data_IF_316082320029
#
_entry.id   IF_316082320029
#
_cell.length_a   1.000
_cell.length_b   1.000
_cell.length_c   1.000
_cell.angle_alpha   90.00
_cell.angle_beta   90.00
_cell.angle_gamma   90.00
#
_symmetry.space_group_name_H-M   'P 1'
#
loop_
_entity.id
_entity.type
_entity.pdbx_description
1 polymer ?
#
# COMPACT_ATOMS: atom_id res chain seq x y z
N UNK A 1 20.39 -1.48 -27.58
CA UNK A 1 19.30 -1.55 -27.00
C UNK A 1 19.34 -1.41 -25.97
N UNK A 2 18.98 -0.01 -24.70
CA UNK A 2 18.80 -0.37 -23.79
C UNK A 2 17.48 -1.12 -22.95
N UNK A 3 17.83 -2.04 -21.88
CA UNK A 3 16.89 -2.00 -21.16
C UNK A 3 16.70 -2.19 -19.90
N UNK A 4 15.57 -1.31 -18.95
CA UNK A 4 15.43 -0.39 -17.71
C UNK A 4 14.30 -2.00 -17.28
N UNK A 5 15.10 -2.31 -15.91
CA UNK A 5 13.81 -2.87 -15.19
C UNK A 5 13.82 -2.57 -13.81
N UNK A 6 12.63 -2.22 -12.72
CA UNK A 6 12.08 -1.72 -12.18
C UNK A 6 11.25 -2.67 -11.41
N UNK A 7 11.50 -2.59 -9.71
CA UNK A 7 10.53 -3.44 -8.96
C UNK A 7 9.82 -2.09 -7.93
N UNK A 8 8.70 -2.27 -7.72
CA UNK A 8 8.12 -1.92 -6.34
C UNK A 8 7.16 -2.99 -5.37
N UNK A 9 7.76 -3.10 -4.20
CA UNK A 9 7.05 -4.50 -3.46
C UNK A 9 5.44 -4.20 -2.42
N UNK A 10 5.22 -5.22 -2.36
CA UNK A 10 3.54 -5.15 -1.42
C UNK A 10 4.17 -4.48 -0.56
N UNK A 11 3.24 -3.86 0.78
CA UNK A 11 3.43 -3.65 1.76
C UNK A 11 2.32 -4.16 2.91
N UNK A 12 2.38 -4.08 4.27
CA UNK A 12 2.30 -4.12 5.13
C UNK A 12 2.03 -2.85 6.01
N UNK A 13 0.79 -2.32 6.46
CA UNK A 13 0.39 -1.62 7.53
C UNK A 13 0.90 -1.83 8.98
N UNK A 14 1.66 -1.55 9.93
CA UNK A 14 1.41 -2.17 11.09
C UNK A 14 0.78 -1.55 12.13
N UNK A 15 0.94 0.18 12.42
CA UNK A 15 -0.09 0.80 12.92
C UNK A 15 -0.39 2.25 12.12
N UNK A 16 -1.24 2.77 12.57
CA UNK A 16 -2.11 4.04 12.29
C UNK A 16 -3.05 3.89 10.79
N UNK A 17 -2.87 3.07 10.16
CA UNK A 17 -3.65 2.83 9.10
C UNK A 17 -5.01 3.01 10.00
N UNK A 18 -6.10 3.75 8.90
CA UNK A 18 -5.90 4.69 7.66
C UNK A 18 -5.44 6.24 7.80
N UNK A 19 -5.20 6.79 9.48
CA UNK A 19 -4.89 7.93 9.74
C UNK A 19 -4.28 9.01 8.79
N UNK A 20 -3.46 8.13 8.10
CA UNK A 20 -2.55 9.30 7.10
C UNK A 20 -3.33 9.85 6.23
N UNK A 21 -4.54 9.25 6.09
CA UNK A 21 -5.49 10.28 5.01
C UNK A 21 -6.08 11.63 5.82
N UNK A 22 -6.18 11.54 7.39
CA UNK A 22 -6.31 12.32 8.24
C UNK A 22 -5.60 13.22 9.08
N UNK A 23 -4.40 13.69 8.55
CA UNK A 23 -3.22 14.13 8.99
C UNK A 23 -2.44 13.38 10.72
N UNK A 24 -2.61 12.23 10.00
CA UNK A 24 -2.13 11.32 11.80
C UNK A 24 -0.86 10.91 11.07
N UNK A 25 -0.54 9.12 11.67
CA UNK A 25 0.79 9.11 11.53
C UNK A 25 0.26 7.56 11.64
N UNK A 26 1.68 7.12 10.34
CA UNK A 26 1.52 5.76 10.24
C UNK A 26 3.32 5.01 10.48
N UNK A 27 2.76 3.46 10.82
CA UNK A 27 3.96 2.76 10.50
C UNK A 27 3.90 1.76 9.94
N UNK A 28 4.60 1.30 8.41
CA UNK A 28 4.41 0.53 7.32
C UNK A 28 5.87 -0.25 7.38
N UNK A 29 5.85 -1.67 7.19
CA UNK A 29 6.67 -2.05 6.48
C UNK A 29 6.91 -2.95 4.81
N UNK A 30 7.77 -3.10 4.24
CA UNK A 30 7.93 -3.56 3.16
C UNK A 30 7.43 -5.04 3.19
N UNK A 31 6.97 -5.45 1.73
CA UNK A 31 6.82 -6.76 1.80
C UNK A 31 7.28 -7.44 0.78
N UNK A 32 8.59 -7.98 0.73
CA UNK A 32 9.37 -8.24 -0.70
C UNK A 32 9.02 -9.66 -1.42
N UNK A 33 7.71 -10.43 -0.49
CA UNK A 33 7.29 -11.69 -0.94
C UNK A 33 6.74 -11.74 -2.17
N UNK A 34 6.14 -10.18 -2.32
CA UNK A 34 5.32 -9.64 -3.76
C UNK A 34 5.90 -8.66 -4.37
N UNK A 35 6.02 -8.72 -5.50
CA UNK A 35 5.98 -6.95 -6.43
C UNK A 35 5.27 -6.85 -7.64
N UNK A 36 5.21 -5.37 -7.86
CA UNK A 36 5.14 -5.15 -9.81
C UNK A 36 6.27 -5.07 -9.86
N UNK A 37 6.98 -5.64 -11.52
CA UNK A 37 7.87 -5.37 -12.07
C UNK A 37 7.60 -4.61 -13.16
N UNK A 38 8.19 -3.59 -13.44
CA UNK A 38 8.20 -2.99 -15.06
C UNK A 38 9.38 -3.14 -15.50
N UNK A 39 8.97 -3.15 -17.25
CA UNK A 39 10.45 -3.36 -18.27
C UNK A 39 10.17 -2.32 -18.94
N UNK A 40 10.73 -1.76 -19.19
CA UNK A 40 10.92 -0.57 -20.42
C UNK A 40 11.92 -1.11 -21.14
N UNK A 41 12.07 -0.86 -22.65
CA UNK A 41 13.05 -1.10 -23.25
C UNK A 41 12.73 -0.18 -24.65
N UNK A 42 14.18 0.50 -24.96
CA UNK A 42 14.43 1.42 -26.00
C UNK A 42 13.61 0.58 -27.34
N UNK A 43 12.59 1.70 -28.31
CA UNK A 43 11.35 1.08 -29.60
C UNK A 43 11.34 2.50 -30.27
N UNK A 44 11.26 2.09 -31.37
CA UNK A 44 10.65 3.34 -32.60
C UNK A 44 9.61 3.91 -32.36
N UNK A 45 8.69 3.33 -31.20
CA UNK A 45 7.15 3.91 -30.86
C UNK A 45 7.35 3.84 -29.58
N UNK A 46 6.23 4.90 -28.91
CA UNK A 46 5.97 4.56 -27.66
C UNK A 46 4.47 3.29 -27.43
N UNK A 47 5.08 1.82 -26.88
CA UNK A 47 4.30 0.89 -26.70
C UNK A 47 4.07 0.63 -25.71
N UNK A 48 2.71 0.31 -24.76
CA UNK A 48 2.46 -0.36 -23.94
C UNK A 48 1.72 -1.58 -23.66
N UNK A 49 2.93 -2.91 -23.57
CA UNK A 49 1.96 -4.00 -23.77
C UNK A 49 1.19 -4.73 -22.68
N UNK A 50 0.05 -4.84 -23.30
CA UNK A 50 -0.98 -5.19 -22.20
C UNK A 50 0.04 -6.74 -21.77
N UNK A 51 -0.64 -7.02 -20.45
CA UNK A 51 0.08 -7.96 -19.21
C UNK A 51 -1.24 -9.29 -19.32
N UNK A 52 -0.52 -10.00 -18.60
CA UNK A 52 -1.66 -11.22 -18.29
C UNK A 52 -2.46 -10.98 -17.03
N UNK A 53 -1.89 -9.86 -16.57
CA UNK A 53 -2.69 -9.35 -15.17
C UNK A 53 -3.69 -8.30 -16.07
N UNK A 54 -3.81 -7.69 -17.19
CA UNK A 54 -5.44 -6.95 -17.93
C UNK A 54 -5.80 -7.72 -18.42
N UNK A 55 -6.37 -8.28 -17.61
CA UNK A 55 -7.55 -9.50 -18.24
C UNK A 55 -8.82 -8.88 -19.05
N UNK A 56 -8.61 -9.23 -20.83
CA UNK A 56 -9.00 -8.55 -21.77
C UNK A 56 -9.98 -9.94 -22.18
N UNK A 57 -10.07 -10.94 -21.93
CA UNK A 57 -10.64 -12.23 -22.13
C UNK A 57 -11.54 -12.79 -21.12
N UNK A 58 -13.09 -12.70 -21.53
CA UNK A 58 -14.47 -13.47 -20.42
C UNK A 58 -14.96 -13.93 -21.77
N UNK A 59 -15.68 -15.06 -21.03
CA UNK A 59 -16.09 -16.28 -21.61
C UNK A 59 -17.26 -15.58 -22.22
N UNK A 60 -18.54 -14.64 -21.41
CA UNK A 60 -19.40 -14.12 -22.27
C UNK A 60 -19.36 -12.63 -21.52
N UNK A 61 -20.41 -11.95 -21.73
CA UNK A 61 -20.83 -10.79 -21.12
C UNK A 61 -21.37 -10.49 -19.80
N UNK A 62 -21.82 -11.75 -19.17
CA UNK A 62 -22.19 -11.92 -17.78
C UNK A 62 -20.84 -11.98 -17.16
N UNK A 63 -20.04 -12.81 -17.76
CA UNK A 63 -18.66 -12.85 -17.02
C UNK A 63 -17.77 -11.35 -16.73
N UNK A 64 -18.05 -10.64 -17.65
CA UNK A 64 -17.28 -9.61 -17.73
C UNK A 64 -17.81 -8.68 -16.93
N UNK A 65 -19.41 -8.71 -16.37
CA UNK A 65 -19.99 -7.83 -16.07
C UNK A 65 -19.65 -7.98 -14.29
N UNK A 66 -19.94 -9.37 -14.06
CA UNK A 66 -19.40 -9.73 -12.60
C UNK A 66 -18.10 -9.17 -12.67
N UNK A 67 -17.11 -9.53 -13.50
CA UNK A 67 -15.66 -9.14 -13.36
C UNK A 67 -15.61 -7.67 -12.94
N UNK A 68 -16.51 -7.05 -13.54
CA UNK A 68 -16.41 -5.16 -13.25
C UNK A 68 -17.40 -4.93 -12.18
N UNK A 69 -18.09 -6.23 -11.61
CA UNK A 69 -18.80 -5.69 -10.27
C UNK A 69 -17.82 -5.69 -9.32
N UNK A 70 -17.15 -7.62 -9.63
CA UNK A 70 -16.19 -7.31 -8.00
C UNK A 70 -15.17 -6.64 -8.17
N UNK A 71 -14.50 -6.30 -9.86
CA UNK A 71 -13.03 -5.23 -9.77
C UNK A 71 -12.84 -4.29 -10.34
N UNK A 72 -14.62 -3.39 -10.72
CA UNK A 72 -14.38 -2.51 -11.28
C UNK A 72 -13.33 -2.52 -12.91
N UNK A 73 -13.70 -1.66 -13.05
CA UNK A 73 -12.81 -1.08 -14.88
C UNK A 73 -11.34 -1.01 -14.28
N UNK A 74 -10.53 -2.26 -13.80
CA UNK A 74 -9.24 -1.98 -13.26
C UNK A 74 -8.34 -2.48 -14.54
N UNK A 75 -7.25 -2.09 -14.59
CA UNK A 75 -6.44 -2.48 -15.53
C UNK A 75 -4.84 -1.49 -15.12
N UNK A 76 -3.89 -2.70 -15.34
CA UNK A 76 -2.50 -2.01 -15.23
C UNK A 76 -2.08 -0.96 -16.15
N UNK A 77 -2.52 -0.84 -17.64
CA UNK A 77 -2.27 0.17 -18.48
C UNK A 77 -2.73 1.28 -18.48
N UNK A 78 -3.86 1.36 -17.44
CA UNK A 78 -4.24 2.41 -17.31
C UNK A 78 -3.48 3.01 -16.16
N UNK A 79 -2.67 2.66 -15.36
CA UNK A 79 -1.79 3.13 -14.23
C UNK A 79 -0.31 3.56 -14.80
N UNK A 80 0.08 2.50 -16.15
CA UNK A 80 0.64 2.63 -17.01
C UNK A 80 0.72 4.07 -17.72
N UNK A 81 -0.13 4.56 -18.19
CA UNK A 81 -0.69 5.73 -19.16
C UNK A 81 -0.94 7.32 -17.94
N UNK A 82 -1.12 6.64 -17.08
CA UNK A 82 -1.71 8.04 -15.99
C UNK A 82 -0.52 8.34 -15.65
N UNK A 83 0.72 7.61 -15.12
CA UNK A 83 1.99 7.69 -14.53
C UNK A 83 2.83 8.63 -15.62
N UNK A 84 2.71 7.71 -16.91
CA UNK A 84 3.77 8.69 -18.44
C UNK A 84 3.28 9.90 -17.96
N UNK A 85 1.72 10.15 -18.00
CA UNK A 85 1.11 11.51 -18.22
C UNK A 85 1.48 12.46 -16.92
N UNK A 86 1.82 12.16 -15.71
CA UNK A 86 1.92 13.09 -14.71
C UNK A 86 3.25 12.80 -14.34
N UNK A 87 4.88 11.97 -15.10
CA UNK A 87 5.85 12.53 -15.46
C UNK A 87 6.25 13.30 -16.57
N UNK A 88 5.36 13.33 -17.28
CA UNK A 88 5.64 14.81 -18.52
C UNK A 88 5.14 16.02 -17.83
N UNK A 89 3.88 15.83 -17.44
CA UNK A 89 3.62 17.16 -16.43
C UNK A 89 4.59 17.73 -15.72
N UNK A 90 5.28 16.77 -15.09
CA UNK A 90 5.73 17.23 -13.22
C UNK A 90 7.37 17.56 -14.23
N UNK A 91 8.37 16.74 -15.65
CA UNK A 91 8.77 17.86 -16.02
C UNK A 91 8.64 19.05 -16.51
N UNK A 92 7.32 19.03 -17.31
CA UNK A 92 7.40 20.28 -17.80
C UNK A 92 7.16 21.37 -17.00
N UNK A 93 6.56 21.39 -15.74
CA UNK A 93 6.47 22.19 -14.26
C UNK A 93 7.89 22.73 -13.92
N UNK A 94 8.48 21.44 -13.82
CA UNK A 94 9.98 21.83 -13.59
C UNK A 94 11.11 22.10 -14.57
N UNK A 95 10.50 23.01 -16.10
CA UNK A 95 11.65 23.32 -17.05
C UNK A 95 12.24 21.89 -17.78
N UNK A 96 12.04 20.46 -17.46
CA UNK A 96 13.09 19.99 -17.88
C UNK A 96 12.53 19.03 -19.08
N UNK A 97 13.81 19.39 -19.84
CA UNK A 97 13.61 18.82 -21.34
C UNK A 97 13.98 17.12 -21.72
N UNK A 98 12.54 16.67 -22.00
CA UNK A 98 12.87 15.06 -22.70
C UNK A 98 13.35 15.01 -23.61
N UNK A 99 14.23 14.19 -23.90
CA UNK A 99 14.73 13.44 -25.26
C UNK A 99 13.59 12.80 -26.14
N UNK A 100 13.75 12.63 -27.42
CA UNK A 100 13.10 12.25 -28.12
C UNK A 100 12.39 10.70 -28.52
N UNK A 101 13.89 9.92 -28.01
CA UNK A 101 13.92 8.65 -27.93
C UNK A 101 12.52 7.75 -27.46
N UNK A 102 11.84 6.84 -28.55
CA UNK A 102 10.65 6.02 -27.34
C UNK A 102 11.03 4.85 -26.92
N UNK A 103 10.10 3.92 -26.43
CA UNK A 103 10.35 2.96 -25.53
C UNK A 103 8.94 2.05 -25.69
N UNK A 104 9.51 0.76 -25.15
CA UNK A 104 8.26 -0.11 -25.43
C UNK A 104 8.36 -0.24 -23.53
N UNK A 105 7.06 -0.29 -23.07
CA UNK A 105 6.70 -0.81 -21.53
C UNK A 105 5.71 -1.72 -21.44
N UNK A 106 6.33 -2.52 -20.90
CA UNK A 106 5.00 -3.83 -20.36
C UNK A 106 5.24 -4.23 -18.19
N UNK A 107 4.41 -4.57 -17.73
CA UNK A 107 4.18 -4.89 -16.38
C UNK A 107 3.92 -6.38 -16.00
N UNK A 108 4.21 -6.59 -15.00
CA UNK A 108 3.48 -8.07 -14.16
C UNK A 108 3.65 -7.61 -13.03
N UNK A 109 2.89 -8.31 -12.57
CA UNK A 109 2.73 -8.54 -10.76
C UNK A 109 2.41 -9.44 -9.93
N UNK A 110 3.05 -10.45 -8.55
CA UNK A 110 2.35 -11.20 -8.02
C UNK A 110 1.49 -10.50 -6.87
N UNK A 111 1.29 -9.76 -6.64
CA UNK A 111 0.79 -9.00 -5.51
C UNK A 111 -0.94 -9.39 -5.75
N UNK A 112 -0.78 -10.18 -4.19
CA UNK A 112 -2.85 -10.34 -4.60
C UNK A 112 -3.64 -9.17 -4.58
N UNK A 113 -4.32 -9.40 -5.42
CA UNK A 113 -5.10 -8.74 -5.76
C UNK A 113 -6.57 -8.23 -4.60
N UNK A 114 -6.68 -6.92 -4.85
CA UNK A 114 -7.85 -6.40 -3.62
C UNK A 114 -8.08 -6.98 -2.56
N UNK A 115 -6.77 -7.29 -1.53
CA UNK A 115 -6.55 -7.90 -0.28
C UNK A 115 -5.64 -6.73 0.67
N UNK A 116 -5.90 -5.32 -0.03
CA UNK A 116 -4.75 -3.72 0.78
C UNK A 116 -3.37 -4.55 0.67
N UNK A 117 -2.79 -5.02 0.00
CA UNK A 117 -1.31 -4.55 -0.43
C UNK A 117 -0.40 -3.71 -1.32
N UNK A 118 -1.44 -2.99 -1.59
CA UNK A 118 -0.93 -1.83 -2.39
C UNK A 118 -0.32 -2.25 -3.47
N UNK A 119 -0.84 -3.01 -4.59
CA UNK A 119 -0.71 -3.45 -6.02
C UNK A 119 -0.49 -2.42 -6.98
N UNK A 120 -1.61 -1.27 -7.23
CA UNK A 120 -1.85 0.01 -7.44
C UNK A 120 -0.25 0.65 -7.63
N UNK A 121 0.03 1.05 -6.81
CA UNK A 121 0.90 2.19 -5.91
C UNK A 121 2.10 1.79 -6.73
N UNK A 122 2.26 0.18 -6.20
CA UNK A 122 3.74 -0.78 -6.86
C UNK A 122 3.85 -0.88 -8.55
N UNK A 123 2.67 -0.63 -9.32
CA UNK A 123 2.77 -0.49 -10.51
C UNK A 123 3.27 0.66 -10.86
N UNK A 124 2.72 1.92 -10.55
CA UNK A 124 2.78 3.27 -10.69
C UNK A 124 3.96 3.55 -10.09
N UNK A 125 4.74 2.94 -8.85
CA UNK A 125 6.38 3.24 -8.22
C UNK A 125 7.25 2.91 -9.39
N UNK A 126 6.60 1.35 -9.80
CA UNK A 126 8.30 0.88 -10.55
C UNK A 126 8.23 1.52 -11.86
N UNK A 127 6.95 1.93 -12.54
CA UNK A 127 7.00 2.64 -13.85
C UNK A 127 8.00 3.87 -13.92
N UNK A 128 7.30 4.79 -12.63
CA UNK A 128 7.82 5.84 -12.25
C UNK A 128 9.40 5.81 -12.05
N UNK A 129 10.59 4.78 -11.56
CA UNK A 129 11.37 4.57 -11.21
C UNK A 129 12.21 4.00 -12.80
N UNK A 130 11.43 3.44 -14.06
CA UNK A 130 11.59 3.03 -15.21
C UNK A 130 12.03 4.40 -15.39
N UNK A 131 10.54 5.42 -15.98
CA UNK A 131 10.84 6.82 -16.52
C UNK A 131 12.08 7.75 -15.94
N UNK A 132 12.50 7.69 -14.42
CA UNK A 132 13.08 8.55 -13.98
C UNK A 132 14.80 8.06 -14.57
N UNK A 133 14.90 6.81 -14.60
CA UNK A 133 16.06 6.02 -15.45
C UNK A 133 16.18 6.48 -17.09
N UNK A 134 15.07 6.05 -17.38
CA UNK A 134 15.45 6.28 -19.40
C UNK A 134 15.49 7.53 -19.38
N UNK A 135 14.88 8.88 -19.06
CA UNK A 135 15.18 9.98 -18.97
C UNK A 135 16.08 11.02 -18.52
N UNK A 136 16.84 9.84 -17.39
CA UNK A 136 18.14 10.36 -16.47
C UNK A 136 17.67 11.36 -15.47
N UNK A 137 16.46 11.71 -14.91
CA UNK A 137 16.17 12.48 -14.30
C UNK A 137 16.32 11.87 -13.17
N UNK A 138 16.54 12.96 -11.71
CA UNK A 138 16.35 12.86 -10.41
C UNK A 138 15.66 13.54 -10.30
N UNK A 139 14.31 12.81 -9.58
CA UNK A 139 13.25 13.09 -8.37
C UNK A 139 13.49 13.16 -7.07
N UNK A 140 13.42 14.41 -6.26
CA UNK A 140 13.92 13.88 -4.63
C UNK A 140 13.00 12.61 -3.95
N UNK A 141 13.50 11.62 -3.35
CA UNK A 141 12.90 10.92 -2.61
C UNK A 141 11.61 10.82 -1.96
N UNK A 142 11.83 11.98 -0.99
CA UNK A 142 10.57 12.64 -0.58
C UNK A 142 9.11 13.32 -0.88
N UNK A 143 9.70 13.79 -2.42
CA UNK A 143 8.55 14.00 -3.22
C UNK A 143 8.11 13.03 -4.15
N UNK A 144 8.74 11.65 -4.39
CA UNK A 144 7.96 10.62 -5.31
C UNK A 144 6.62 10.30 -4.36
N UNK A 145 6.33 10.18 -3.24
CA UNK A 145 5.07 9.52 -2.90
C UNK A 145 4.26 10.57 -3.64
N UNK A 146 4.66 11.51 -3.38
CA UNK A 146 3.36 12.69 -3.65
C UNK A 146 2.83 12.58 -5.31
N UNK A 147 4.14 12.29 -6.33
CA UNK A 147 3.66 12.35 -7.39
C UNK A 147 2.98 10.42 -7.99
N UNK A 148 3.13 9.52 -6.69
CA UNK A 148 2.55 8.42 -7.19
C UNK A 148 1.37 9.02 -6.62
N UNK A 149 1.41 9.36 -5.88
CA UNK A 149 -0.33 9.45 -4.96
C UNK A 149 -1.21 10.29 -6.04
N UNK A 150 -0.80 11.57 -6.94
CA UNK A 150 -1.76 12.01 -7.78
C UNK A 150 -1.78 11.51 -8.55
N UNK A 151 -1.26 10.46 -9.26
CA UNK A 151 -1.38 9.45 -10.36
C UNK A 151 -2.87 8.73 -10.14
N UNK A 152 -2.74 8.64 -8.74
CA UNK A 152 -4.42 7.69 -8.55
C UNK A 152 -5.14 8.39 -8.13
N UNK A 153 -4.83 9.48 -7.51
CA UNK A 153 -6.15 10.65 -7.03
C UNK A 153 -6.50 11.75 -7.86
N UNK A 154 -5.52 12.07 -8.66
CA UNK A 154 -6.07 13.35 -9.56
C UNK A 154 -5.86 13.06 -11.27
N UNK A 155 -5.36 12.01 -11.29
CA UNK A 155 -5.47 11.61 -12.94
C UNK A 155 -6.85 9.98 -12.94
N UNK A 156 -6.60 9.55 -12.18
CA UNK A 156 -7.91 7.78 -12.16
C UNK A 156 -8.88 8.16 -10.96
N UNK A 157 -8.96 9.47 -9.78
CA UNK A 157 -10.04 9.40 -9.14
C UNK A 157 -10.07 8.21 -7.91
N UNK A 158 -9.24 7.51 -7.94
CA UNK A 158 -8.99 6.08 -6.73
C UNK A 158 -8.24 6.97 -5.45
N UNK A 159 -9.21 6.78 -4.61
CA UNK A 159 -9.02 7.60 -3.04
C UNK A 159 -7.90 6.88 -2.54
N UNK A 160 -7.05 7.64 -1.86
CA UNK A 160 -5.69 6.70 -1.31
C UNK A 160 -5.37 7.78 -0.35
N UNK A 161 -4.16 7.35 0.59
CA UNK A 161 -3.21 8.23 1.22
C UNK A 161 -1.81 8.17 1.02
N UNK A 162 -0.77 8.95 1.76
CA UNK A 162 0.28 8.61 1.42
C UNK A 162 1.10 7.20 1.85
N UNK A 163 0.53 6.90 2.85
CA UNK A 163 1.29 5.59 3.27
C UNK A 163 1.78 4.38 2.55
N UNK A 164 1.25 4.25 1.45
CA UNK A 164 1.54 3.14 0.57
C UNK A 164 2.70 3.37 0.00
N UNK A 165 2.49 4.84 -0.70
CA UNK A 165 3.00 4.90 -1.47
C UNK A 165 4.67 5.97 -0.88
N UNK A 166 4.87 6.33 0.23
CA UNK A 166 6.47 6.43 0.87
C UNK A 166 6.54 5.05 1.09
N UNK A 167 6.37 4.28 2.06
CA UNK A 167 6.86 2.85 2.02
C UNK A 167 6.87 2.05 0.81
N UNK A 168 6.83 2.42 -0.03
CA UNK A 168 7.15 1.80 -1.55
C UNK A 168 7.80 2.43 -2.17
N UNK A 169 8.58 3.68 -1.72
CA UNK A 169 9.76 4.31 -2.19
C UNK A 169 10.74 4.80 -1.12
N UNK A 170 10.36 4.60 -0.40
CA UNK A 170 11.84 4.19 1.00
C UNK A 170 12.23 2.96 0.93
N UNK A 171 11.12 2.15 0.92
CA UNK A 171 11.48 0.69 1.21
C UNK A 171 12.06 0.16 2.89
N UNK A 172 12.03 -0.87 3.12
CA UNK A 172 12.66 -1.25 4.44
C UNK A 172 11.15 -1.22 5.78
N UNK A 173 10.95 -0.15 6.68
CA UNK A 173 9.87 0.11 7.48
C UNK A 173 10.38 1.74 7.76
N UNK A 174 9.12 2.21 7.47
CA UNK A 174 9.20 3.79 7.74
C UNK A 174 8.05 4.07 8.41
N UNK A 175 8.35 5.35 9.55
CA UNK A 175 7.35 5.77 10.08
C UNK A 175 7.18 7.07 9.39
N UNK A 176 5.62 6.86 9.54
CA UNK A 176 5.27 8.93 9.25
C UNK A 176 4.51 10.00 9.52
N UNK A 177 4.48 11.26 9.60
CA UNK A 177 3.88 11.76 10.08
C UNK A 177 3.41 12.64 9.14
N UNK A 178 1.96 12.58 9.17
CA UNK A 178 1.14 13.88 8.27
C UNK A 178 0.66 14.78 9.21
N UNK A 179 1.03 15.41 10.14
CA UNK A 179 0.78 16.51 10.95
C UNK A 179 1.33 18.03 9.79
N UNK A 180 0.43 18.72 9.52
CA UNK A 180 0.28 19.99 8.95
C UNK A 180 1.50 20.57 9.26
N UNK A 181 1.78 20.81 10.35
CA UNK A 181 3.08 21.59 10.79
C UNK A 181 4.30 20.72 10.16
N UNK A 182 4.63 19.70 9.66
CA UNK A 182 5.76 18.99 9.03
C UNK A 182 5.84 19.23 7.43
N UNK A 183 4.06 19.24 7.04
CA UNK A 183 4.13 19.53 5.65
C UNK A 183 5.07 20.97 5.29
N UNK A 184 5.83 20.38 3.68
CA UNK A 184 7.00 21.51 3.43
C UNK A 184 6.86 20.86 1.76
N UNK A 185 7.27 22.10 0.92
CA UNK A 185 6.86 21.72 -0.55
C UNK A 185 8.32 21.94 -0.86
N UNK A 186 8.31 20.11 -2.07
CA UNK A 186 9.62 20.14 -2.89
C UNK A 186 8.99 19.95 -4.32
N UNK A 187 9.46 20.51 -4.80
CA UNK A 187 9.67 20.80 -6.43
C UNK A 187 8.21 21.39 -6.91
N UNK A 188 7.26 21.84 -6.02
CA UNK A 188 5.43 22.22 -5.86
C UNK A 188 4.91 20.91 -5.37
N UNK A 189 5.44 19.72 -5.01
CA UNK A 189 4.61 18.43 -4.34
C UNK A 189 4.93 18.63 -2.57
N UNK A 190 3.99 18.42 -2.33
CA UNK A 190 3.63 18.11 -0.88
C UNK A 190 4.00 16.75 -0.22
N UNK A 191 4.87 17.14 1.19
CA UNK A 191 5.68 16.10 1.58
C UNK A 191 5.41 16.52 3.31
N UNK A 192 5.90 15.09 4.34
CA UNK A 192 5.45 15.12 4.90
C UNK A 192 7.20 14.64 5.97
N UNK A 193 7.06 14.25 7.38
CA UNK A 193 8.23 13.33 7.96
C UNK A 193 8.04 12.27 7.90
N UNK A 194 9.02 11.90 7.04
CA UNK A 194 9.50 10.29 6.78
C UNK A 194 10.56 10.24 7.69
N UNK A 195 10.59 9.22 8.79
CA UNK A 195 11.32 8.30 9.36
C UNK A 195 11.72 7.04 8.63
N UNK A 196 13.08 6.75 8.12
CA UNK A 196 13.00 4.99 7.63
C UNK A 196 13.46 4.72 9.20
N UNK A 197 13.15 3.38 9.49
CA UNK A 197 13.29 2.36 10.85
C UNK A 197 14.40 1.21 9.96
N UNK A 198 14.93 1.17 11.37
CA UNK A 198 16.08 -0.17 10.85
C UNK A 198 14.65 -1.37 11.27
N UNK A 199 15.04 -2.56 9.61
CA UNK A 199 14.18 -3.64 10.03
C UNK A 199 14.41 -4.39 11.11
N UNK A 200 15.75 -4.05 11.27
CA UNK A 200 16.41 -5.19 13.22
C UNK A 200 15.42 -4.64 14.24
N UNK A 201 15.03 -3.77 14.11
CA UNK A 201 13.94 -3.45 15.51
C UNK A 201 12.28 -3.82 15.36
N UNK A 202 12.28 -4.49 14.35
CA UNK A 202 11.02 -5.22 14.15
C UNK A 202 10.95 -6.14 14.80
N UNK A 203 9.68 -7.29 15.52
CA UNK A 203 9.52 -8.08 15.88
C UNK A 203 9.06 -9.07 14.78
N UNK A 204 9.26 -10.70 15.34
CA UNK A 204 9.01 -11.59 14.05
C UNK A 204 7.61 -11.70 13.96
N UNK A 205 7.29 -11.07 12.12
CA UNK A 205 5.88 -10.56 11.95
C UNK A 205 5.66 -12.20 11.24
N UNK A 206 4.29 -12.20 11.37
CA UNK A 206 3.18 -12.67 9.74
C UNK A 206 2.40 -11.82 9.27
N UNK A 207 2.38 -12.57 7.75
CA UNK A 207 1.19 -11.77 6.88
C UNK A 207 0.21 -12.85 6.87
N UNK A 208 -1.34 -12.56 6.86
CA UNK A 208 -2.25 -13.89 5.85
C UNK A 208 -2.99 -12.97 4.94
N UNK A 209 -3.25 -13.57 3.97
CA UNK A 209 -4.65 -12.55 3.27
C UNK A 209 -5.33 -13.69 2.57
N UNK A 210 -6.75 -13.28 2.13
CA UNK A 210 -7.68 -14.00 1.89
C UNK A 210 -6.86 -14.37 0.00
N UNK A 211 -7.45 -15.50 -0.53
CA UNK A 211 -7.33 -15.70 -2.00
C UNK A 211 -8.40 -15.52 -2.59
N UNK A 212 -9.21 -16.30 -2.43
CA UNK A 212 -11.06 -15.66 -3.06
C UNK A 212 -12.15 -14.80 -2.58
N UNK A 213 -12.26 -13.95 -1.62
CA UNK A 213 -12.51 -12.76 -1.19
C UNK A 213 -11.90 -11.50 -1.11
N UNK A 214 -12.24 -10.98 -2.17
CA UNK A 214 -11.76 -9.53 -1.87
C UNK A 214 -13.24 -8.85 -2.35
N UNK A 215 -13.51 -7.64 -1.87
CA UNK A 215 -14.12 -6.41 -1.59
C UNK A 215 -13.54 -5.17 -1.75
N UNK A 216 -14.38 -4.65 -2.39
CA UNK A 216 -13.98 -3.22 -3.26
C UNK A 216 -13.67 -2.10 -2.10
N UNK A 217 -12.29 -1.56 -1.86
CA UNK A 217 -11.88 -0.46 -0.86
C UNK A 217 -12.80 0.54 -1.02
N UNK A 218 -13.39 0.82 -1.90
CA UNK A 218 -13.95 2.10 -2.20
C UNK A 218 -15.11 2.59 -1.66
N UNK A 219 -15.74 1.26 -1.05
CA UNK A 219 -17.02 1.87 -0.25
C UNK A 219 -16.91 2.14 0.99
N UNK A 220 -15.92 1.57 1.74
CA UNK A 220 -15.58 1.74 3.11
C UNK A 220 -15.51 3.32 3.19
N UNK A 221 -13.92 3.53 2.71
CA UNK A 221 -13.68 5.30 2.98
C UNK A 221 -13.88 6.12 2.43
N UNK A 222 -15.29 6.35 1.80
CA UNK A 222 -15.85 7.06 1.79
C UNK A 222 -16.64 7.77 2.36
N UNK A 223 -17.53 6.42 3.08
CA UNK A 223 -18.11 7.08 4.44
C UNK A 223 -17.80 7.80 5.65
N UNK A 224 -16.44 7.39 6.04
CA UNK A 224 -15.75 7.32 7.16
C UNK A 224 -14.73 9.06 6.63
N UNK A 225 -14.87 9.45 5.33
CA UNK A 225 -14.14 10.90 5.06
C UNK A 225 -15.08 11.57 5.13
N UNK A 226 -16.52 11.29 4.66
CA UNK A 226 -17.12 12.35 4.63
C UNK A 226 -17.82 12.02 6.21
N UNK A 227 -17.65 11.45 6.81
CA UNK A 227 -18.08 11.74 8.80
C UNK A 227 -16.74 12.56 9.40
N UNK A 228 -15.80 12.40 8.96
CA UNK A 228 -14.53 12.94 9.44
C UNK A 228 -14.47 14.76 8.96
N UNK A 229 -14.86 14.48 7.68
CA UNK A 229 -15.25 16.15 6.98
C UNK A 229 -16.45 16.77 8.03
N UNK A 230 -17.47 16.40 8.21
CA UNK A 230 -18.65 16.98 9.06
C UNK A 230 -18.00 17.19 10.64
N UNK A 231 -16.71 16.81 11.14
CA UNK A 231 -16.33 16.69 12.51
C UNK A 231 -16.94 15.40 13.45
N UNK A 232 -17.21 14.99 13.01
CA UNK A 232 -18.08 13.32 13.59
C UNK A 232 -16.89 13.06 14.76
N UNK A 233 -17.20 13.36 16.20
CA UNK A 233 -16.30 13.11 17.31
C UNK A 233 -15.76 11.86 17.37
N UNK A 234 -16.73 10.79 17.15
CA UNK A 234 -15.97 9.30 17.01
C UNK A 234 -15.14 8.79 16.31
N UNK A 235 -15.24 9.17 14.93
CA UNK A 235 -14.74 8.88 13.56
C UNK A 235 -12.97 9.83 13.94
N UNK A 236 -13.37 11.39 14.68
CA UNK A 236 -11.74 12.63 15.09
C UNK A 236 -10.98 11.87 16.05
N UNK A 237 -11.70 11.24 17.07
CA UNK A 237 -11.43 10.77 17.71
C UNK A 237 -10.43 9.35 17.77
N UNK A 238 -10.92 8.16 16.64
CA UNK A 238 -10.27 7.36 16.74
C UNK A 238 -9.47 7.84 15.94
N UNK A 239 -9.73 8.48 14.80
CA UNK A 239 -8.23 8.83 14.17
C UNK A 239 -6.87 9.67 14.32
N UNK A 240 -7.24 10.07 15.36
CA UNK A 240 -6.11 11.06 16.80
C UNK A 240 -5.55 9.56 17.51
N UNK A 241 -6.37 8.27 17.93
CA UNK A 241 -6.22 7.57 18.77
C UNK A 241 -4.93 6.87 17.65
N UNK A 242 -5.48 6.51 16.62
CA UNK A 242 -4.34 5.69 15.71
C UNK A 242 -3.33 6.66 15.86
N UNK A 243 -2.98 7.67 15.16
CA UNK A 243 -2.25 8.26 15.28
C UNK A 243 -1.15 8.52 16.59
N UNK A 244 -1.80 8.60 17.63
CA UNK A 244 -0.97 8.18 19.50
C UNK A 244 -0.88 6.87 19.30
N UNK A 245 -1.63 5.69 19.02
CA UNK A 245 -0.84 4.34 18.98
C UNK A 245 0.43 3.82 17.98
N UNK A 246 0.21 4.60 16.79
CA UNK A 246 1.71 5.18 15.95
C UNK A 246 2.94 5.40 16.92
N UNK A 247 2.88 6.49 17.17
CA UNK A 247 3.62 7.40 17.77
C UNK A 247 4.01 6.52 19.06
N UNK A 248 3.27 5.89 20.32
CA UNK A 248 3.81 5.27 21.33
C UNK A 248 4.78 3.88 20.47
N UNK A 249 3.89 3.31 19.50
CA UNK A 249 4.69 1.79 18.97
C UNK A 249 5.92 2.32 18.12
N UNK A 250 6.07 3.52 17.72
CA UNK A 250 7.79 4.01 16.98
C UNK A 250 8.61 3.62 18.70
N UNK A 251 7.99 4.52 19.49
CA UNK A 251 8.86 4.39 20.97
C UNK A 251 9.20 3.00 21.47
N UNK A 252 8.03 2.07 21.56
CA UNK A 252 8.13 0.98 21.62
C UNK A 252 8.78 0.37 21.20
N UNK A 253 9.36 0.02 19.48
CA UNK A 253 10.27 -0.60 18.61
C UNK A 253 11.88 0.08 19.16
N UNK A 254 11.73 1.30 19.12
CA UNK A 254 13.06 2.05 19.48
C UNK A 254 13.99 1.37 20.78
N UNK A 255 12.59 0.78 21.88
CA UNK A 255 13.18 0.58 23.06
C UNK A 255 13.32 -1.25 23.42
N UNK A 256 12.77 -1.70 21.98
CA UNK A 256 12.77 -3.89 21.68
C UNK A 256 11.52 -4.21 22.51
N UNK A 257 10.73 -3.40 23.39
CA UNK A 257 9.31 -3.72 23.76
C UNK A 257 8.43 -4.34 23.01
N UNK A 258 8.80 -5.06 22.35
CA UNK A 258 7.67 -6.17 21.22
C UNK A 258 6.70 -6.42 22.10
N UNK A 259 6.86 -7.15 23.18
CA UNK A 259 4.79 -7.19 24.07
C UNK A 259 3.84 -5.61 24.31
N UNK A 260 4.56 -4.93 24.01
CA UNK A 260 3.71 -3.31 23.89
C UNK A 260 3.55 -3.29 22.71
N UNK A 261 4.43 -3.24 22.01
CA UNK A 261 4.27 -2.80 20.52
C UNK A 261 3.17 -3.88 19.25
N UNK A 262 3.17 -5.20 20.24
CA UNK A 262 2.04 -6.58 19.97
C UNK A 262 0.50 -5.63 20.24
N UNK A 263 0.53 -5.73 21.49
CA UNK A 263 -0.80 -4.60 22.34
C UNK A 263 -1.03 -3.94 21.35
N UNK A 264 -0.53 -3.15 21.48
CA UNK A 264 -0.69 -1.61 20.24
C UNK A 264 -1.01 -1.97 18.97
N UNK A 265 -0.57 -2.66 18.01
CA UNK A 265 -1.20 -3.72 17.08
C UNK A 265 -3.06 -3.78 17.01
N UNK A 266 -2.95 -4.40 18.38
CA UNK A 266 -3.99 -5.31 18.54
C UNK A 266 -5.73 -3.92 18.69
N UNK A 267 -4.91 -3.22 19.54
CA UNK A 267 -5.32 -1.98 19.90
C UNK A 267 -5.76 -1.03 18.28
N UNK A 268 -5.04 -0.95 17.70
CA UNK A 268 -5.12 -0.40 16.16
C UNK A 268 -6.38 -1.56 15.50
N UNK A 269 -6.25 -2.48 15.50
CA UNK A 269 -7.44 -2.95 15.26
C UNK A 269 -8.98 -2.62 15.55
N UNK A 270 -8.50 -2.99 16.81
CA UNK A 270 -9.73 -2.35 18.08
C UNK A 270 -10.81 -1.13 17.39
N UNK A 271 -9.43 -0.09 17.35
CA UNK A 271 -10.43 1.26 17.29
C UNK A 271 -10.55 1.38 15.96
N UNK A 272 -10.08 0.61 14.92
CA UNK A 272 -10.42 0.48 13.52
C UNK A 272 -12.15 0.32 13.33
N UNK A 273 -12.43 -1.50 13.95
CA UNK A 273 -13.74 -1.87 14.08
C UNK A 273 -14.82 -1.05 14.45
N UNK A 274 -14.20 0.02 15.61
CA UNK A 274 -15.36 0.63 16.00
C UNK A 274 -16.00 1.53 15.41
N UNK A 275 -15.31 2.00 14.49
CA UNK A 275 -16.08 3.19 13.50
C UNK A 275 -16.16 2.52 12.04
N UNK A 276 -15.49 1.43 11.81
CA UNK A 276 -15.99 0.70 10.25
C UNK A 276 -16.84 -0.30 10.76
N UNK A 277 -18.19 -0.75 9.64
CA UNK A 277 -18.63 -1.73 9.16
C UNK A 277 -17.80 -2.81 8.77
N UNK A 278 -17.00 -3.37 9.26
CA UNK A 278 -16.26 -4.68 9.01
C UNK A 278 -16.58 -6.07 8.63
N UNK A 279 -16.39 -6.88 7.18
CA UNK A 279 -17.07 -8.14 7.10
C UNK A 279 -16.81 -8.89 8.09
N UNK A 280 -18.01 -9.76 7.96
CA UNK A 280 -17.51 -10.90 9.17
C UNK A 280 -16.20 -12.07 8.82
N UNK A 281 -15.95 -11.76 7.75
CA UNK A 281 -14.68 -12.97 7.47
C UNK A 281 -13.67 -12.10 7.44
N UNK A 282 -13.51 -11.04 7.65
CA UNK A 282 -12.13 -10.17 7.52
C UNK A 282 -12.10 -10.49 9.40
N UNK A 283 -12.87 -9.98 10.18
CA UNK A 283 -13.11 -10.15 11.35
C UNK A 283 -12.35 -11.21 11.83
N UNK A 284 -13.00 -12.60 11.73
CA UNK A 284 -12.39 -13.64 11.40
C UNK A 284 -11.08 -14.37 12.13
N UNK A 285 -10.13 -13.69 10.44
CA UNK A 285 -9.07 -13.63 10.19
C UNK A 285 -8.25 -12.87 11.88
N UNK A 286 -8.91 -12.01 12.06
CA UNK A 286 -7.95 -11.20 13.32
C UNK A 286 -8.74 -12.12 14.62
N UNK A 287 -9.67 -12.33 14.59
CA UNK A 287 -10.15 -13.39 15.98
C UNK A 287 -8.83 -14.58 15.96
N UNK A 288 -8.91 -15.52 15.12
CA UNK A 288 -8.41 -16.57 15.01
C UNK A 288 -6.96 -16.37 14.81
N UNK A 289 -6.46 -15.09 14.74
CA UNK A 289 -4.41 -15.10 14.88
C UNK A 289 -5.02 -14.88 16.40
N UNK A 290 -5.75 -14.11 16.88
CA UNK A 290 -5.50 -13.89 18.44
C UNK A 290 -5.56 -15.00 19.91
N UNK A 291 -6.57 -15.97 18.75
CA UNK A 291 -6.50 -17.06 19.63
C UNK A 291 -5.55 -17.88 19.37
N UNK A 292 -4.41 -17.74 18.59
CA UNK A 292 -3.38 -18.41 18.31
C UNK A 292 -1.88 -17.79 19.44
N UNK A 293 -2.76 -16.60 20.04
CA UNK A 293 -1.82 -15.76 21.18
C UNK A 293 -1.20 -14.98 19.93
N UNK A 294 -1.06 -14.63 18.69
CA UNK A 294 -0.50 -13.34 17.91
C UNK A 294 -1.05 -12.46 17.76
N UNK A 295 -0.63 -10.81 17.53
CA UNK A 295 -1.40 -9.75 17.67
C UNK A 295 -1.88 -9.58 16.61
N UNK A 296 -2.59 -9.06 16.14
CA UNK A 296 -3.43 -8.48 14.27
C UNK A 296 -4.02 -7.28 14.20
N UNK A 297 -3.59 -7.09 12.98
CA UNK A 297 -4.56 -5.58 12.56
C UNK A 297 -4.23 -6.11 10.70
N UNK A 298 -5.02 -5.49 10.68
CA UNK A 298 -5.41 -5.09 9.20
C UNK A 298 -3.95 -4.66 8.44
N UNK A 299 -3.73 -5.65 7.29
CA UNK A 299 -2.23 -5.01 6.19
C UNK A 299 -2.60 -3.57 5.18
N UNK A 300 -3.74 -3.69 5.43
CA UNK A 300 -4.35 -1.61 4.20
C UNK A 300 -5.31 -2.05 4.70
N UNK A 301 -6.23 -1.95 3.56
CA UNK A 301 -7.58 -1.45 3.58
C UNK A 301 -8.26 -2.30 3.88
N UNK A 302 -8.13 -4.16 4.24
CA UNK A 302 -8.73 -5.04 4.48
C UNK A 302 -8.52 -6.37 3.67
N UNK A 303 -8.81 -7.64 3.86
CA UNK A 303 -8.64 -8.70 3.36
C UNK A 303 -7.21 -9.28 3.12
N UNK A 304 -6.28 -8.39 3.83
CA UNK A 304 -4.89 -8.74 4.65
C UNK A 304 -4.59 -8.48 6.02
N UNK A 305 -4.49 -9.61 6.80
CA UNK A 305 -4.09 -9.15 8.27
C UNK A 305 -2.05 -9.15 8.61
N UNK A 306 -1.99 -9.03 9.12
CA UNK A 306 -0.39 -8.34 9.70
C UNK A 306 -0.13 -8.51 11.22
N UNK A 307 0.20 -9.09 12.17
CA UNK A 307 1.00 -9.24 13.53
C UNK A 307 2.46 -9.70 13.91
N UNK A 308 2.40 -9.89 15.19
CA UNK A 308 3.58 -10.44 15.51
C UNK A 308 3.41 -11.66 16.19
N UNK A 309 4.32 -12.78 16.52
CA UNK A 309 4.22 -13.57 16.83
C UNK A 309 5.36 -14.60 17.61
N UNK A 310 5.52 -15.04 18.42
CA UNK A 310 6.18 -15.79 18.97
C UNK A 310 6.74 -17.09 19.02
N UNK A 311 7.70 -17.35 18.49
CA UNK A 311 8.17 -18.75 18.36
C UNK A 311 7.78 -19.28 16.97
N UNK A 312 8.04 -20.76 16.34
CA UNK A 312 7.30 -21.48 15.40
C UNK A 312 6.32 -22.66 15.45
N UNK A 313 6.04 -22.63 17.10
CA UNK A 313 4.94 -23.34 17.16
C UNK A 313 4.01 -22.38 17.00
N UNK A 314 3.84 -21.25 17.75
CA UNK A 314 2.84 -20.35 17.07
C UNK A 314 2.68 -20.22 15.97
N UNK A 315 3.45 -19.58 15.27
CA UNK A 315 3.59 -19.65 13.64
C UNK A 315 2.97 -20.93 13.01
N UNK A 316 3.00 -22.13 13.19
CA UNK A 316 2.45 -23.50 12.46
C UNK A 316 1.15 -23.31 12.93
N UNK A 317 0.86 -23.09 14.22
CA UNK A 317 -0.36 -22.97 14.78
C UNK A 317 -1.59 -21.84 14.27
N UNK A 318 -0.62 -20.62 13.38
CA UNK A 318 -1.32 -19.50 12.80
C UNK A 318 -1.72 -20.11 11.09
N UNK A 319 -0.31 -20.93 10.54
CA UNK A 319 -0.77 -22.10 9.45
C UNK A 319 -1.76 -22.49 9.48
N UNK A 320 -1.48 -23.40 10.33
CA UNK A 320 -2.77 -24.62 10.44
C UNK A 320 -4.29 -23.85 10.66
N UNK A 321 -4.71 -23.11 11.55
CA UNK A 321 -6.07 -22.52 11.04
C UNK A 321 -6.34 -21.30 10.22
N UNK A 322 -5.62 -20.45 10.39
CA UNK A 322 -5.81 -19.07 9.03
C UNK A 322 -5.89 -19.90 7.83
N UNK A 323 -5.00 -21.12 7.36
CA UNK A 323 -5.79 -22.32 6.30
C UNK A 323 -6.96 -22.48 6.36
N UNK A 324 -7.30 -23.11 7.12
CA UNK A 324 -8.86 -23.99 7.63
C UNK A 324 -9.99 -22.85 7.21
N UNK A 325 -9.47 -21.90 7.24
CA UNK A 325 -10.59 -20.55 6.70
C UNK A 325 -10.40 -19.77 5.64
N UNK A 326 -9.58 -20.40 4.82
CA UNK A 326 -9.34 -20.00 2.90
C UNK A 326 -7.86 -19.11 3.16
N UNK A 327 -7.37 -18.78 4.08
CA UNK A 327 -6.23 -17.66 4.20
C UNK A 327 -4.82 -18.66 3.49
N UNK A 328 -4.01 -17.65 3.36
CA UNK A 328 -2.23 -17.83 3.25
C UNK A 328 -1.80 -17.31 4.07
N UNK A 329 -0.75 -18.00 4.74
CA UNK A 329 0.16 -17.48 5.88
C UNK A 329 1.51 -17.54 5.43
N UNK A 330 2.26 -16.27 5.46
CA UNK A 330 3.79 -16.28 4.61
C UNK A 330 4.69 -15.17 5.80
N UNK A 331 5.43 -15.48 6.04
CA UNK A 331 6.66 -15.01 6.90
C UNK A 331 7.16 -13.84 5.77
N UNK A 332 6.74 -12.65 6.32
CA UNK A 332 6.69 -11.17 5.64
C UNK A 332 8.97 -10.76 5.54
N UNK A 333 9.46 -11.00 4.24
CA UNK A 333 10.36 -10.26 4.19
C UNK A 333 10.11 -8.75 3.64
N UNK A 334 11.03 -8.28 4.57
CA UNK A 334 11.25 -6.81 5.27
C UNK A 334 12.53 -6.17 4.91
N UNK A 335 13.59 -7.10 4.30
CA UNK A 335 14.91 -6.59 4.03
C UNK A 335 15.21 -6.81 2.21
#
# INVERSE_FOLDING_TARGET
MIIIRKRAHARGALLGNPSDGYYGRTLSVIVRNFSAEVVLYEWDSLDIVQSANDRAHFRSVQDLARDVELHGYYGGIRLIKATIKRFVEYCEAQKIALHDRNFSIRYQTDIPQQVGLAGSSAIITATLRCLMEWYGIQIPLEAQPSIVLSVERDKLGIMGGLQDRVIQVYEGAVYMDFNPALEKTVQGLKCYGYEPLSPVLLPTLYLAYHNSLSEPTEVFHNDIRGRFNRGDPKVVEAMQKLAELTRVGREALLQGNFTQFSRLMDDNFDVRHSIYQLPPWQVRMVEVARQCGASANFAGSGGAIIGAYHGEAMYEELCRRLTAIGSQVIKPKTE
#
